data_IF_279898633140
#
_entry.id   IF_279898633140
#
_cell.length_a   1.000
_cell.length_b   1.000
_cell.length_c   1.000
_cell.angle_alpha   90.00
_cell.angle_beta   90.00
_cell.angle_gamma   90.00
#
_symmetry.space_group_name_H-M   'P 1'
#
loop_
_entity.id
_entity.type
_entity.pdbx_description
1 polymer ?
#
# COMPACT_ATOMS: atom_id res chain seq x y z
N UNK A 1 21.97 -1.40 16.52
CA UNK A 1 21.97 -2.82 15.62
C UNK A 1 22.45 -2.14 14.16
N UNK A 2 23.34 -3.28 14.23
CA UNK A 2 24.08 -3.18 12.31
C UNK A 2 22.94 -4.23 11.92
N UNK A 3 22.40 -3.80 10.71
CA UNK A 3 21.43 -4.49 9.58
C UNK A 3 22.23 -4.47 8.39
N UNK A 4 21.96 -5.41 7.59
CA UNK A 4 22.13 -5.44 6.10
C UNK A 4 21.15 -4.81 5.48
N UNK A 5 21.07 -3.70 4.63
CA UNK A 5 20.82 -2.93 3.94
C UNK A 5 20.77 -2.83 2.00
N UNK A 6 19.61 -3.64 2.16
CA UNK A 6 19.36 -3.92 0.63
C UNK A 6 18.38 -2.51 -0.12
N UNK A 7 19.20 -1.46 -0.79
CA UNK A 7 18.40 -0.82 -1.54
C UNK A 7 18.38 -0.53 -2.89
N UNK A 8 16.99 -0.88 -3.53
CA UNK A 8 16.29 -1.21 -4.54
C UNK A 8 16.06 0.28 -4.86
N UNK A 9 16.48 0.93 -6.13
CA UNK A 9 16.06 2.53 -6.76
C UNK A 9 15.87 2.12 -8.64
N UNK A 10 14.12 1.83 -8.42
CA UNK A 10 13.54 1.69 -9.65
C UNK A 10 13.89 2.97 -10.42
N UNK A 11 14.20 2.56 -11.40
CA UNK A 11 13.98 3.70 -12.65
C UNK A 11 13.28 4.41 -13.22
N UNK A 12 12.26 3.58 -12.77
CA UNK A 12 10.70 4.27 -12.71
C UNK A 12 9.83 4.39 -11.80
N UNK A 13 8.99 5.29 -11.47
CA UNK A 13 8.05 4.76 -10.54
C UNK A 13 6.72 3.79 -10.31
N UNK A 14 7.45 2.71 -10.75
CA UNK A 14 6.09 1.77 -11.12
C UNK A 14 7.28 0.22 -10.84
N UNK A 15 6.00 -0.75 -10.22
CA UNK A 15 6.27 -1.90 -9.93
C UNK A 15 5.52 -3.08 -10.78
N UNK A 16 6.52 -3.94 -11.69
CA UNK A 16 5.17 -5.16 -12.04
C UNK A 16 5.33 -6.43 -11.31
N UNK A 17 5.47 -6.47 -9.94
CA UNK A 17 5.59 -7.78 -9.57
C UNK A 17 4.62 -8.31 -9.05
N UNK A 18 3.97 -9.48 -9.94
CA UNK A 18 2.69 -10.08 -9.46
C UNK A 18 2.99 -11.45 -8.28
N UNK A 19 1.99 -11.51 -7.92
CA UNK A 19 1.66 -13.17 -6.85
C UNK A 19 1.47 -14.10 -7.79
N UNK A 20 1.08 -15.38 -7.39
CA UNK A 20 0.69 -16.39 -7.66
C UNK A 20 -0.38 -16.65 -8.51
N UNK A 21 -1.19 -15.74 -8.28
CA UNK A 21 -2.09 -15.31 -9.01
C UNK A 21 -2.51 -14.72 -10.21
N UNK A 22 -1.22 -14.02 -10.65
CA UNK A 22 -1.16 -13.36 -11.21
C UNK A 22 -2.01 -11.31 -11.08
N UNK A 23 -2.17 -11.56 -9.86
CA UNK A 23 -2.48 -10.07 -9.06
C UNK A 23 -1.16 -9.26 -8.69
N UNK A 24 -0.83 -8.10 -8.97
CA UNK A 24 -0.06 -6.84 -8.33
C UNK A 24 0.55 -6.89 -6.59
N UNK A 25 1.43 -7.22 -6.38
CA UNK A 25 2.24 -7.46 -5.00
C UNK A 25 2.86 -6.74 -4.29
N UNK A 26 2.25 -5.69 -3.49
CA UNK A 26 2.95 -5.02 -2.54
C UNK A 26 2.88 -4.94 -1.30
N UNK A 27 4.26 -4.68 -0.10
CA UNK A 27 5.24 -3.99 -0.92
C UNK A 27 6.09 -5.73 -1.84
N UNK A 28 6.92 -5.45 -2.52
CA UNK A 28 7.94 -6.67 -2.95
C UNK A 28 8.09 -8.00 -1.77
N UNK A 29 7.73 -8.96 -2.27
CA UNK A 29 8.01 -10.35 -1.81
C UNK A 29 9.74 -10.56 -1.46
N UNK A 30 10.18 -10.51 -0.19
CA UNK A 30 11.36 -10.69 0.16
C UNK A 30 12.61 -11.78 -0.61
N UNK A 31 11.60 -13.17 -0.99
CA UNK A 31 12.13 -14.27 -1.54
C UNK A 31 12.71 -13.40 -2.98
N UNK A 32 12.19 -12.24 -3.59
CA UNK A 32 12.71 -11.58 -4.76
C UNK A 32 13.63 -11.44 -4.85
N UNK A 33 14.47 -10.96 -3.75
CA UNK A 33 15.51 -10.02 -3.27
C UNK A 33 16.31 -10.98 -3.14
N UNK A 34 16.13 -12.43 -2.70
CA UNK A 34 17.10 -13.56 -2.81
C UNK A 34 17.53 -13.74 -4.21
N UNK A 35 15.97 -13.95 -5.15
CA UNK A 35 16.54 -14.19 -6.49
C UNK A 35 17.26 -13.13 -7.20
N UNK A 36 17.43 -12.43 -6.98
CA UNK A 36 17.43 -11.21 -7.89
C UNK A 36 19.32 -11.30 -7.37
N UNK A 37 20.08 -11.02 -5.73
CA UNK A 37 21.05 -11.20 -5.45
C UNK A 37 22.01 -12.63 -5.85
N UNK A 38 21.21 -13.57 -6.00
CA UNK A 38 21.51 -14.94 -6.61
C UNK A 38 21.84 -14.73 -7.66
N UNK A 39 21.10 -14.18 -8.68
CA UNK A 39 21.47 -13.92 -10.13
C UNK A 39 22.08 -13.29 -10.19
N UNK A 40 22.87 -12.07 -9.75
CA UNK A 40 23.80 -11.18 -9.83
C UNK A 40 25.11 -12.05 -9.21
N UNK A 41 25.29 -12.70 -8.23
CA UNK A 41 26.64 -13.30 -7.91
C UNK A 41 26.66 -14.98 -9.23
N UNK A 42 26.14 -15.09 -9.76
CA UNK A 42 26.10 -15.99 -10.83
C UNK A 42 26.73 -15.34 -12.32
N UNK A 43 26.41 -13.81 -12.00
CA UNK A 43 27.18 -13.61 -13.22
C UNK A 43 28.55 -12.86 -12.56
N UNK A 44 28.53 -12.66 -11.58
CA UNK A 44 30.31 -12.52 -11.54
C UNK A 44 31.21 -13.36 -12.20
N UNK A 45 31.91 -12.54 -12.88
CA UNK A 45 33.56 -13.51 -13.39
C UNK A 45 34.83 -14.19 -12.71
N UNK A 46 34.46 -13.51 -11.09
CA UNK A 46 35.86 -13.51 -10.19
C UNK A 46 34.96 -14.95 -9.24
N UNK A 47 35.63 -15.95 -9.33
CA UNK A 47 35.71 -17.51 -8.85
C UNK A 47 35.40 -16.94 -7.07
N UNK A 48 36.56 -16.03 -6.72
CA UNK A 48 36.05 -15.88 -5.52
C UNK A 48 34.73 -15.31 -5.04
N UNK A 49 35.26 -13.89 -5.32
CA UNK A 49 34.06 -12.64 -5.25
C UNK A 49 32.83 -13.48 -5.23
N UNK A 50 32.46 -14.50 -6.49
CA UNK A 50 31.14 -15.42 -6.64
C UNK A 50 31.05 -16.29 -5.31
N UNK A 51 31.95 -16.92 -4.84
CA UNK A 51 31.92 -17.67 -3.83
C UNK A 51 31.54 -17.13 -2.35
N UNK A 52 31.85 -16.05 -1.97
CA UNK A 52 31.71 -14.63 -1.00
C UNK A 52 30.16 -14.89 -0.81
N UNK A 53 29.97 -14.31 -2.10
CA UNK A 53 28.36 -13.46 -2.49
C UNK A 53 27.62 -14.75 -2.40
N UNK A 54 27.56 -15.91 -2.54
CA UNK A 54 26.46 -17.11 -2.25
C UNK A 54 27.11 -17.34 -0.95
N UNK A 55 27.75 -17.53 0.17
CA UNK A 55 28.05 -17.34 1.29
C UNK A 55 27.38 -16.65 1.75
N UNK A 56 27.16 -15.43 1.72
CA UNK A 56 26.54 -13.98 2.28
C UNK A 56 24.96 -14.49 2.07
N UNK A 57 24.27 -14.71 0.75
CA UNK A 57 23.10 -15.19 0.24
C UNK A 57 22.76 -16.30 1.28
N UNK A 58 23.54 -17.34 1.24
CA UNK A 58 22.80 -18.32 2.31
C UNK A 58 22.66 -17.92 3.56
N UNK A 59 23.42 -16.98 4.39
CA UNK A 59 23.13 -16.43 5.50
C UNK A 59 22.19 -16.10 5.40
N UNK A 60 21.90 -14.69 4.61
CA UNK A 60 20.65 -14.26 4.56
C UNK A 60 19.19 -14.45 4.46
N UNK A 61 19.67 -16.03 4.14
CA UNK A 61 18.20 -17.24 3.70
C UNK A 61 18.00 -17.79 4.95
N UNK A 62 19.32 -17.94 5.93
CA UNK A 62 18.85 -18.52 7.23
C UNK A 62 18.57 -17.07 8.43
N UNK A 63 18.12 -16.08 8.13
CA UNK A 63 18.13 -14.71 8.97
C UNK A 63 16.50 -14.80 9.45
N UNK A 64 16.08 -13.95 10.22
CA UNK A 64 14.71 -13.45 10.26
C UNK A 64 14.31 -13.04 9.07
N UNK A 65 13.05 -12.52 8.28
CA UNK A 65 12.49 -12.07 7.45
C UNK A 65 12.73 -10.54 7.81
N UNK A 66 12.83 -9.55 6.55
CA UNK A 66 13.65 -8.29 6.49
C UNK A 66 12.02 -7.54 7.10
N UNK A 67 12.51 -6.42 7.45
CA UNK A 67 11.54 -5.23 7.56
C UNK A 67 12.05 -4.17 6.54
N UNK A 68 11.15 -3.78 5.28
CA UNK A 68 11.09 -3.14 3.94
C UNK A 68 10.25 -1.81 4.73
N UNK A 69 11.43 -1.10 4.33
CA UNK A 69 10.83 0.56 3.77
C UNK A 69 10.89 0.72 2.00
N UNK A 70 9.22 0.83 1.59
CA UNK A 70 8.97 1.12 0.54
C UNK A 70 7.87 2.61 0.41
N UNK A 71 8.12 3.14 -0.27
CA UNK A 71 6.77 4.13 -1.08
C UNK A 71 5.65 3.88 -0.87
N UNK A 72 4.26 4.68 -0.85
CA UNK A 72 3.02 4.28 -1.13
C UNK A 72 2.77 3.99 -2.87
N UNK A 73 2.32 2.65 -2.11
CA UNK A 73 1.85 2.13 -3.83
C UNK A 73 0.11 2.37 -3.99
N UNK A 74 -0.31 2.64 -5.30
CA UNK A 74 -1.47 2.40 -5.83
C UNK A 74 -1.55 1.43 -7.02
N UNK A 75 -2.28 0.02 -6.81
CA UNK A 75 -2.40 -0.46 -8.02
C UNK A 75 -3.39 0.10 -9.46
N UNK A 76 -2.90 0.45 -10.50
CA UNK A 76 -3.10 0.90 -11.62
C UNK A 76 -4.53 0.04 -12.06
N UNK A 77 -4.63 -0.94 -11.73
CA UNK A 77 -5.71 -1.31 -12.12
C UNK A 77 -5.85 -1.89 -13.34
N UNK A 78 -4.63 -2.39 -13.55
CA UNK A 78 -4.95 -2.48 -15.58
C UNK A 78 -5.16 -3.44 -15.91
N UNK A 79 -5.96 -3.42 -17.06
CA UNK A 79 -7.13 -4.72 -18.01
C UNK A 79 -5.40 -5.58 -17.93
N UNK A 80 -5.96 -6.91 -18.08
CA UNK A 80 -4.87 -7.91 -18.76
C UNK A 80 -4.36 -7.45 -20.09
N UNK A 81 -5.17 -6.91 -20.94
CA UNK A 81 -5.12 -7.00 -21.83
C UNK A 81 -4.32 -5.45 -22.25
N UNK A 82 -3.90 -4.63 -21.35
CA UNK A 82 -2.54 -3.55 -21.30
C UNK A 82 -1.77 -3.40 -21.62
N UNK A 83 -0.73 -2.73 -22.45
CA UNK A 83 0.46 -3.52 -23.36
C UNK A 83 1.20 -1.52 -22.95
N UNK A 84 2.51 -1.34 -22.39
CA UNK A 84 3.20 -0.36 -22.15
C UNK A 84 4.09 -0.74 -23.51
N UNK A 85 4.50 0.75 -24.17
CA UNK A 85 4.73 1.08 -25.69
C UNK A 85 5.94 1.98 -24.95
N UNK A 86 7.41 1.08 -24.80
CA UNK A 86 8.52 2.15 -25.31
C UNK A 86 8.77 2.36 -26.87
N UNK A 87 9.49 3.85 -26.88
CA UNK A 87 9.45 3.78 -28.25
C UNK A 87 11.31 3.71 -28.47
N UNK A 88 11.52 3.54 -29.36
CA UNK A 88 12.79 3.53 -29.89
C UNK A 88 13.70 5.00 -30.31
N UNK A 89 14.86 5.35 -29.82
CA UNK A 89 15.56 6.45 -30.55
C UNK A 89 15.61 6.01 -31.80
N UNK A 90 15.74 6.68 -33.02
CA UNK A 90 15.91 7.12 -34.25
C UNK A 90 16.94 6.60 -35.06
N UNK A 91 17.91 6.46 -34.22
CA UNK A 91 19.17 5.90 -34.61
C UNK A 91 18.82 4.02 -34.56
N UNK A 92 18.21 3.38 -34.25
CA UNK A 92 18.09 2.08 -34.23
C UNK A 92 17.20 1.33 -35.25
N UNK A 93 16.37 2.62 -35.80
CA UNK A 93 15.64 1.74 -36.56
C UNK A 93 15.38 2.56 -38.56
N UNK A 94 16.93 2.72 -38.72
CA UNK A 94 17.02 2.47 -39.95
C UNK A 94 17.25 1.32 -41.01
N UNK A 95 15.69 1.68 -41.35
CA UNK A 95 14.85 0.60 -42.79
C UNK A 95 13.83 1.44 -42.93
N UNK A 96 14.33 1.92 -44.04
CA UNK A 96 13.26 2.83 -45.02
C UNK A 96 12.27 3.58 -44.26
N UNK A 97 12.48 4.81 -45.18
CA UNK A 97 11.11 5.61 -44.84
C UNK A 97 10.39 6.02 -45.32
N UNK A 98 9.51 5.12 -45.17
CA UNK A 98 7.54 4.92 -45.18
C UNK A 98 6.84 4.21 -44.44
N UNK A 99 7.57 3.46 -43.04
CA UNK A 99 6.64 3.20 -42.10
C UNK A 99 6.82 4.49 -41.22
N UNK A 100 5.84 4.29 -40.46
CA UNK A 100 5.52 5.12 -39.18
C UNK A 100 6.18 4.34 -37.87
N UNK A 101 7.19 5.18 -37.04
CA UNK A 101 7.68 4.48 -35.95
C UNK A 101 7.52 3.07 -35.51
N UNK A 102 8.43 2.49 -36.46
CA UNK A 102 8.97 0.88 -35.63
C UNK A 102 8.81 0.94 -34.27
N UNK A 103 7.58 0.64 -33.64
CA UNK A 103 7.86 0.83 -32.23
C UNK A 103 8.51 -0.61 -31.87
N UNK A 104 9.98 -1.03 -30.72
CA UNK A 104 10.22 -2.19 -30.52
C UNK A 104 8.47 -2.84 -29.93
N UNK A 105 8.32 -3.54 -30.78
CA UNK A 105 7.74 -4.78 -30.33
C UNK A 105 8.24 -5.82 -29.10
N UNK A 106 8.65 -5.01 -28.06
CA UNK A 106 8.54 -5.70 -26.72
C UNK A 106 7.48 -6.09 -26.68
N UNK A 107 6.31 -6.97 -27.56
CA UNK A 107 5.56 -7.68 -26.57
C UNK A 107 6.06 -8.58 -25.99
N UNK A 108 6.50 -8.42 -24.84
CA UNK A 108 7.09 -8.92 -24.00
C UNK A 108 6.14 -9.21 -23.41
N UNK A 109 5.10 -10.13 -24.63
CA UNK A 109 4.29 -11.32 -23.94
C UNK A 109 5.38 -12.15 -23.03
N UNK A 110 5.01 -12.34 -21.77
CA UNK A 110 5.13 -13.87 -21.50
C UNK A 110 4.39 -14.39 -21.87
N UNK A 111 4.33 -15.03 -22.97
CA UNK A 111 3.85 -16.29 -23.43
C UNK A 111 4.35 -17.14 -22.91
N UNK A 112 3.58 -18.27 -22.16
CA UNK A 112 4.30 -19.19 -22.09
C UNK A 112 4.07 -19.81 -23.28
N UNK A 113 5.38 -20.72 -23.36
CA UNK A 113 6.20 -21.28 -24.91
C UNK A 113 5.43 -22.12 -25.64
N UNK A 114 4.78 -22.63 -24.12
CA UNK A 114 3.66 -24.11 -24.42
C UNK A 114 2.49 -23.49 -24.89
N UNK A 115 1.45 -22.66 -23.68
CA UNK A 115 0.68 -22.35 -23.82
C UNK A 115 -0.19 -21.07 -24.87
N UNK A 116 0.56 -19.86 -25.09
CA UNK A 116 0.54 -18.76 -25.70
C UNK A 116 -0.22 -17.82 -24.60
N UNK A 117 -0.73 -18.01 -23.85
CA UNK A 117 -1.67 -17.36 -23.08
C UNK A 117 -0.82 -15.90 -22.29
N UNK A 118 -1.71 -14.85 -22.77
CA UNK A 118 -1.45 -13.42 -22.03
C UNK A 118 -0.75 -13.44 -20.84
N UNK A 119 0.11 -13.51 -20.30
CA UNK A 119 0.38 -13.26 -18.41
C UNK A 119 -0.29 -11.61 -18.63
N UNK A 120 -1.02 -11.74 -16.97
CA UNK A 120 -1.56 -10.45 -16.79
C UNK A 120 -0.25 -9.34 -16.30
N UNK A 121 -0.52 -8.19 -16.84
CA UNK A 121 0.54 -7.06 -17.08
C UNK A 121 0.24 -5.97 -15.78
N UNK A 122 -0.54 -6.44 -14.63
CA UNK A 122 -0.51 -5.99 -13.43
C UNK A 122 0.25 -5.32 -13.01
N UNK A 123 0.48 -3.98 -12.60
CA UNK A 123 1.19 -3.06 -11.85
C UNK A 123 1.05 -1.98 -11.03
N UNK A 124 1.97 -1.66 -10.36
CA UNK A 124 2.11 -0.64 -8.87
C UNK A 124 2.21 0.88 -9.42
N UNK A 125 1.50 1.73 -9.22
CA UNK A 125 2.23 3.12 -9.60
C UNK A 125 2.68 3.67 -8.16
N UNK A 126 4.05 3.92 -8.11
CA UNK A 126 4.48 4.37 -6.85
C UNK A 126 5.11 5.94 -6.42
N UNK A 127 4.76 6.22 -5.29
CA UNK A 127 4.98 7.50 -4.74
C UNK A 127 6.06 8.28 -4.86
N UNK A 128 7.31 7.22 -4.86
CA UNK A 128 9.12 7.33 -4.77
C UNK A 128 8.93 6.22 -5.98
N UNK A 129 10.67 6.08 -5.10
CA UNK A 129 11.48 5.02 -6.31
C UNK A 129 12.37 4.27 -5.54
N UNK A 130 12.69 4.19 -4.44
CA UNK A 130 13.37 3.43 -3.30
C UNK A 130 12.44 2.75 -2.69
N UNK A 131 13.03 1.62 -2.00
CA UNK A 131 12.89 0.16 -1.57
C UNK A 131 13.88 -0.30 -0.70
N UNK A 132 14.26 0.06 0.72
CA UNK A 132 15.04 -0.66 1.16
C UNK A 132 14.62 -1.65 2.17
N UNK A 133 15.48 -3.08 1.63
CA UNK A 133 14.75 -4.25 2.65
C UNK A 133 16.01 -4.43 3.94
N UNK A 134 15.78 -3.98 4.87
CA UNK A 134 16.68 -4.40 6.39
C UNK A 134 16.42 -5.86 6.59
N UNK A 135 17.67 -5.94 6.64
CA UNK A 135 17.81 -7.64 6.80
C UNK A 135 18.60 -7.56 8.14
N UNK A 136 18.11 -8.40 9.49
CA UNK A 136 18.67 -8.29 10.42
C UNK A 136 20.21 -9.49 10.34
N UNK A 137 20.99 -8.77 10.00
CA UNK A 137 21.76 -10.15 10.09
C UNK A 137 23.45 -9.25 9.69
N UNK A 138 24.50 -8.95 10.63
CA UNK A 138 25.83 -9.23 10.30
C UNK A 138 26.75 -10.07 9.99
N UNK A 139 27.23 -9.47 8.49
CA UNK A 139 27.85 -9.93 7.17
C UNK A 139 29.63 -9.27 7.35
N UNK A 140 30.58 -10.08 7.58
CA UNK A 140 31.67 -9.76 7.65
C UNK A 140 32.17 -8.39 5.94
N UNK A 141 33.00 -7.87 6.07
CA UNK A 141 32.87 -6.77 4.86
C UNK A 141 33.36 -7.40 3.63
N UNK A 142 34.16 -7.98 3.78
CA UNK A 142 34.30 -9.01 2.49
C UNK A 142 33.24 -9.44 1.79
N UNK A 143 32.75 -10.24 2.48
CA UNK A 143 30.92 -10.70 2.33
C UNK A 143 30.17 -9.90 2.02
N UNK A 144 30.27 -8.52 2.33
CA UNK A 144 29.49 -7.66 1.90
C UNK A 144 29.58 -6.89 0.91
N UNK A 145 30.48 -6.65 0.51
CA UNK A 145 31.59 -6.28 -0.34
C UNK A 145 31.66 -6.89 -1.48
N UNK A 146 31.47 -8.16 -1.74
CA UNK A 146 31.13 -9.40 -2.66
C UNK A 146 29.60 -9.28 -3.02
N UNK A 147 29.00 -9.22 -1.81
CA UNK A 147 27.23 -8.94 -1.92
C UNK A 147 26.87 -7.58 -3.15
N UNK A 148 27.37 -6.36 -2.70
CA UNK A 148 27.47 -5.19 -3.42
C UNK A 148 27.55 -5.31 -4.93
N UNK A 149 28.67 -6.43 -5.47
CA UNK A 149 29.45 -6.38 -6.32
C UNK A 149 28.41 -7.49 -7.17
N UNK A 150 27.72 -8.44 -6.72
CA UNK A 150 26.95 -9.05 -6.85
C UNK A 150 25.48 -8.06 -7.70
N UNK A 151 25.11 -7.39 -6.77
CA UNK A 151 24.15 -6.66 -6.56
C UNK A 151 24.04 -5.36 -8.05
N UNK A 152 25.11 -5.21 -7.66
CA UNK A 152 25.67 -3.96 -8.95
C UNK A 152 25.01 -4.44 -10.83
N UNK A 153 24.80 -5.78 -10.69
CA UNK A 153 25.07 -6.80 -11.49
C UNK A 153 23.05 -7.00 -12.23
N UNK A 154 22.75 -6.71 -11.74
CA UNK A 154 21.24 -6.89 -11.43
C UNK A 154 20.44 -5.51 -12.26
N UNK A 155 19.99 -5.93 -13.71
CA UNK A 155 19.16 -4.57 -14.11
C UNK A 155 17.75 -4.48 -14.13
N UNK A 156 17.15 -5.72 -13.29
CA UNK A 156 15.76 -5.37 -13.15
C UNK A 156 15.25 -6.06 -11.57
N UNK A 157 14.79 -5.55 -11.04
CA UNK A 157 13.73 -6.12 -9.90
C UNK A 157 12.26 -6.31 -10.11
N UNK A 158 12.03 -7.56 -10.16
CA UNK A 158 10.73 -8.21 -10.21
C UNK A 158 10.73 -8.69 -11.64
N UNK A 159 10.31 -7.56 -12.82
CA UNK A 159 10.27 -8.24 -14.18
C UNK A 159 11.00 -7.15 -14.72
N UNK A 160 11.60 -7.69 -15.72
CA UNK A 160 12.23 -6.45 -17.27
C UNK A 160 11.99 -5.72 -17.29
N UNK A 161 10.14 -5.37 -16.89
CA UNK A 161 9.60 -4.30 -17.34
C UNK A 161 9.98 -3.26 -15.65
N UNK A 162 10.89 -3.43 -14.92
CA UNK A 162 11.03 -2.66 -13.77
C UNK A 162 12.58 -2.60 -13.35
N UNK A 163 13.27 -1.89 -14.39
CA UNK A 163 14.47 -2.01 -14.38
C UNK A 163 15.30 -1.22 -13.25
N UNK A 164 16.31 -1.36 -12.59
CA UNK A 164 16.27 -1.01 -11.01
C UNK A 164 17.88 -1.06 -10.91
N UNK A 165 18.40 -0.27 -10.33
CA UNK A 165 19.64 -0.18 -9.34
C UNK A 165 19.78 -1.09 -8.00
N UNK A 166 20.64 -1.53 -7.63
CA UNK A 166 20.47 -2.21 -6.46
C UNK A 166 22.26 -2.06 -6.17
N UNK A 167 21.93 -1.65 -4.58
CA UNK A 167 22.92 -1.45 -3.46
C UNK A 167 23.06 -2.35 -2.50
N UNK A 168 24.35 -2.43 -1.51
CA UNK A 168 24.12 -3.41 -0.41
C UNK A 168 25.11 -2.98 0.46
N UNK A 169 25.09 -2.64 1.37
CA UNK A 169 25.43 -1.99 2.35
C UNK A 169 25.33 -1.95 4.42
N UNK A 170 26.25 -2.30 5.25
CA UNK A 170 25.57 -2.18 6.42
C UNK A 170 24.83 -0.28 6.33
N UNK A 171 24.27 -0.73 7.26
CA UNK A 171 23.28 0.26 7.76
C UNK A 171 22.60 0.19 9.22
N UNK A 172 22.43 1.27 9.94
CA UNK A 172 21.63 1.14 11.24
C UNK A 172 20.11 1.05 10.74
N UNK A 173 19.53 0.16 11.69
CA UNK A 173 17.85 -0.04 11.68
C UNK A 173 17.45 1.43 11.98
N UNK A 174 17.33 2.19 11.36
CA UNK A 174 16.69 3.65 11.39
C UNK A 174 15.44 3.47 10.96
N UNK A 175 14.15 4.29 11.78
CA UNK A 175 12.92 4.14 11.10
C UNK A 175 12.61 4.71 9.96
N UNK A 176 11.73 4.16 9.18
CA UNK A 176 11.60 4.89 7.39
C UNK A 176 11.67 6.19 7.80
N UNK A 177 11.86 7.17 6.20
CA UNK A 177 11.94 8.44 6.12
C UNK A 177 10.24 8.53 6.28
N UNK A 178 10.08 10.06 6.57
CA UNK A 178 8.71 10.58 6.50
C UNK A 178 7.72 9.92 4.55
N UNK A 179 8.60 10.06 3.46
CA UNK A 179 7.75 9.53 2.62
C UNK A 179 7.89 7.35 2.19
N UNK A 180 8.28 7.35 3.10
CA UNK A 180 8.12 5.92 2.86
C UNK A 180 7.42 5.01 4.52
N UNK A 181 6.75 3.93 4.17
CA UNK A 181 6.04 3.24 5.04
C UNK A 181 6.75 1.87 5.00
N UNK A 182 7.49 1.72 6.16
CA UNK A 182 7.46 0.44 7.27
C UNK A 182 6.67 -0.68 6.76
N UNK A 183 7.15 -1.69 6.24
CA UNK A 183 6.67 -2.90 6.30
C UNK A 183 7.31 -3.99 6.89
N UNK A 184 6.15 -4.73 8.15
CA UNK A 184 7.26 -5.47 8.79
C UNK A 184 6.09 -7.15 8.68
N UNK A 185 7.25 -8.04 8.81
CA UNK A 185 6.81 -9.27 8.30
C UNK A 185 6.11 -9.80 9.70
N UNK A 186 4.82 -10.68 9.51
CA UNK A 186 3.61 -11.03 10.58
C UNK A 186 3.95 -12.50 9.64
N UNK A 187 3.88 -13.78 10.93
CA UNK A 187 3.53 -15.13 10.32
C UNK A 187 2.13 -14.82 10.72
N UNK A 188 1.04 -16.08 9.58
CA UNK A 188 0.18 -16.24 9.14
C UNK A 188 -0.10 -17.12 8.56
N UNK A 189 -0.96 -18.18 9.07
CA UNK A 189 -1.33 -19.35 8.37
C UNK A 189 -1.99 -19.18 6.90
N UNK A 190 -2.81 -18.33 6.76
CA UNK A 190 -3.33 -17.63 5.93
C UNK A 190 -2.55 -16.84 4.70
N UNK A 191 -1.58 -16.44 5.12
CA UNK A 191 -0.53 -15.47 4.56
C UNK A 191 0.00 -15.63 3.47
N UNK A 192 1.31 -14.96 2.37
CA UNK A 192 0.84 -15.61 1.28
C UNK A 192 2.46 -15.92 1.42
N UNK A 193 3.11 -16.76 0.82
CA UNK A 193 4.34 -17.79 0.76
C UNK A 193 5.33 -16.54 -0.31
N UNK A 194 5.79 -15.50 1.11
CA UNK A 194 6.98 -14.65 0.61
C UNK A 194 8.37 -14.40 0.84
N UNK A 195 7.90 -15.24 2.38
CA UNK A 195 9.76 -14.95 2.96
C UNK A 195 10.47 -16.02 2.26
N UNK A 196 11.77 -16.29 3.28
CA UNK A 196 12.60 -17.35 2.80
C UNK A 196 12.78 -18.44 3.86
N UNK A 197 13.19 -19.43 4.01
CA UNK A 197 13.97 -20.30 4.92
C UNK A 197 15.45 -20.88 4.52
N UNK A 198 16.07 -21.00 5.26
CA UNK A 198 17.34 -21.69 5.18
C UNK A 198 17.39 -22.55 3.81
N UNK A 199 16.59 -23.08 3.37
CA UNK A 199 16.42 -24.47 1.86
C UNK A 199 15.92 -23.18 0.88
N UNK A 200 15.46 -22.07 1.19
CA UNK A 200 15.30 -21.43 -0.24
C UNK A 200 16.39 -21.42 -1.21
N UNK A 201 17.54 -21.34 -0.68
CA UNK A 201 18.35 -21.22 -1.68
C UNK A 201 18.74 -22.04 -2.97
N UNK A 202 18.69 -23.23 -2.13
CA UNK A 202 18.34 -24.75 -2.55
C UNK A 202 17.55 -25.20 -3.61
N UNK A 203 16.40 -24.66 -3.08
CA UNK A 203 15.28 -24.65 -4.04
C UNK A 203 15.12 -23.76 -5.22
N UNK A 204 15.94 -22.55 -5.35
CA UNK A 204 15.89 -21.95 -6.71
C UNK A 204 16.89 -22.58 -7.33
N UNK A 205 18.41 -23.13 -6.99
CA UNK A 205 19.29 -24.03 -7.48
C UNK A 205 18.59 -25.49 -8.49
N UNK A 206 17.80 -25.98 -7.75
CA UNK A 206 17.08 -27.30 -7.86
C UNK A 206 15.75 -26.64 -8.92
N UNK A 207 14.88 -25.81 -9.32
CA UNK A 207 14.28 -25.07 -9.97
C UNK A 207 15.26 -24.82 -11.20
N UNK A 208 16.34 -23.97 -10.81
CA UNK A 208 17.27 -23.61 -12.04
C UNK A 208 17.25 -24.72 -12.97
N UNK A 209 18.32 -26.08 -12.40
CA UNK A 209 18.63 -27.00 -12.82
C UNK A 209 17.74 -27.83 -13.69
N UNK A 210 16.17 -27.68 -13.21
CA UNK A 210 15.32 -28.62 -13.88
C UNK A 210 14.10 -27.60 -15.67
N UNK A 211 15.15 -26.41 -15.09
CA UNK A 211 14.15 -25.22 -16.25
C UNK A 211 15.57 -25.03 -17.28
N UNK A 212 16.76 -25.00 -17.13
CA UNK A 212 17.63 -24.47 -17.34
C UNK A 212 18.92 -25.39 -17.18
N UNK A 213 18.89 -26.88 -16.87
CA UNK A 213 19.78 -27.45 -16.41
C UNK A 213 20.23 -28.12 -18.18
N UNK A 214 21.83 -29.01 -18.15
CA UNK A 214 21.77 -29.88 -19.32
C UNK A 214 21.45 -31.42 -19.40
N UNK A 215 20.72 -31.51 -17.92
CA UNK A 215 19.90 -33.20 -17.68
C UNK A 215 18.75 -32.93 -18.31
N UNK A 216 18.37 -34.04 -19.03
CA UNK A 216 17.37 -34.04 -19.83
C UNK A 216 16.79 -34.76 -18.76
N UNK A 217 16.93 -35.39 -18.09
CA UNK A 217 16.01 -36.13 -17.04
C UNK A 217 15.23 -35.16 -15.93
N UNK A 218 16.27 -33.78 -15.35
CA UNK A 218 15.87 -33.53 -14.69
C UNK A 218 14.71 -32.45 -15.50
N UNK A 219 15.67 -32.28 -17.05
CA UNK A 219 14.43 -30.99 -17.05
C UNK A 219 12.90 -31.26 -17.84
N UNK A 220 12.80 -32.68 -17.85
CA UNK A 220 11.21 -33.35 -18.18
C UNK A 220 9.92 -33.16 -17.01
N UNK A 221 10.97 -32.75 -15.56
CA UNK A 221 10.60 -32.75 -14.41
C UNK A 221 9.65 -31.26 -14.19
N UNK A 222 8.19 -31.02 -13.89
CA UNK A 222 8.01 -30.29 -13.43
C UNK A 222 8.66 -29.52 -12.40
N UNK A 223 8.45 -27.64 -11.92
CA UNK A 223 9.43 -26.88 -11.32
C UNK A 223 8.44 -27.39 -9.55
N UNK A 224 9.80 -27.22 -8.49
CA UNK A 224 8.99 -27.42 -7.47
C UNK A 224 7.98 -26.82 -6.82
N UNK A 225 7.10 -26.93 -6.24
CA UNK A 225 6.03 -25.85 -5.16
C UNK A 225 7.19 -25.22 -4.39
N UNK A 226 6.92 -23.86 -4.17
CA UNK A 226 7.44 -23.31 -3.36
C UNK A 226 7.14 -23.74 -1.68
N UNK A 227 5.87 -23.81 -1.57
CA UNK A 227 5.64 -24.00 -0.29
C UNK A 227 6.47 -24.55 1.08
N UNK A 228 7.26 -25.64 0.84
CA UNK A 228 8.43 -26.47 1.21
C UNK A 228 9.71 -25.62 1.93
N UNK A 229 10.09 -24.25 0.76
CA UNK A 229 11.61 -24.33 0.96
C UNK A 229 11.04 -22.31 1.33
N UNK A 230 9.97 -21.70 1.28
CA UNK A 230 9.78 -20.42 1.35
C UNK A 230 8.32 -20.33 2.54
N UNK A 231 8.55 -19.30 3.69
CA UNK A 231 7.66 -18.83 4.55
C UNK A 231 6.40 -18.13 4.34
N UNK A 232 5.36 -18.66 4.78
CA UNK A 232 3.72 -18.21 4.67
C UNK A 232 4.04 -16.95 5.34
N UNK A 233 4.14 -15.57 5.04
CA UNK A 233 3.98 -14.58 5.34
C UNK A 233 3.18 -13.23 5.43
N UNK A 234 2.51 -12.42 5.99
CA UNK A 234 2.00 -11.13 5.43
C UNK A 234 3.24 -9.96 5.80
N UNK A 235 3.02 -9.10 5.09
CA UNK A 235 3.54 -7.64 5.38
C UNK A 235 2.89 -6.65 5.64
N UNK A 236 2.36 -6.01 6.52
CA UNK A 236 1.54 -5.32 7.37
C UNK A 236 2.52 -4.05 7.01
N UNK A 237 1.69 -2.49 6.03
CA UNK A 237 2.26 -1.55 6.94
C UNK A 237 1.77 -0.82 7.99
N UNK A 238 3.39 -0.57 9.47
CA UNK A 238 3.31 0.13 10.16
C UNK A 238 3.93 1.33 9.98
N UNK A 239 2.34 2.31 9.76
CA UNK A 239 3.01 3.76 9.17
C UNK A 239 2.96 3.84 10.98
N UNK A 240 4.54 4.35 11.30
CA UNK A 240 5.10 5.16 12.27
C UNK A 240 4.09 5.81 12.73
N UNK A 241 3.70 5.40 13.57
CA UNK A 241 2.57 5.97 14.98
C UNK A 241 3.14 7.41 15.27
N UNK A 242 2.22 8.54 14.29
CA UNK A 242 2.19 9.36 14.50
C UNK A 242 2.01 10.23 16.01
N UNK A 243 2.79 10.87 16.87
CA UNK A 243 1.43 11.50 17.79
C UNK A 243 0.26 12.18 17.50
N UNK A 244 -0.65 11.51 17.96
CA UNK A 244 -2.08 12.13 18.18
C UNK A 244 -2.06 12.64 16.77
N UNK A 245 -2.87 11.77 15.58
CA UNK A 245 -3.25 11.99 14.17
C UNK A 245 -4.71 13.48 14.24
N UNK A 246 -4.81 14.32 13.88
CA UNK A 246 -5.95 15.20 13.38
C UNK A 246 -6.64 15.10 12.49
N UNK A 247 -7.84 14.73 12.76
CA UNK A 247 -8.62 14.36 11.22
C UNK A 247 -9.44 15.60 11.59
N UNK A 248 -9.99 15.69 9.78
CA UNK A 248 -10.51 16.69 9.68
C UNK A 248 -11.86 16.42 8.58
N UNK A 249 -13.03 15.93 8.72
CA UNK A 249 -13.83 15.76 7.91
C UNK A 249 -14.27 16.55 7.00
N UNK A 250 -14.90 16.41 5.69
CA UNK A 250 -15.77 17.20 4.99
C UNK A 250 -16.85 17.10 4.75
N UNK A 251 -17.60 17.94 4.78
CA UNK A 251 -19.57 18.30 4.92
C UNK A 251 -19.83 17.41 3.01
N UNK A 252 -18.72 17.79 2.05
CA UNK A 252 -18.98 16.98 1.06
C UNK A 252 -18.03 16.53 0.28
N UNK A 253 -17.84 15.28 -0.07
CA UNK A 253 -16.59 14.32 -0.60
C UNK A 253 -16.17 15.76 -2.30
N UNK A 254 -14.74 15.63 -1.94
CA UNK A 254 -13.95 16.40 -2.76
C UNK A 254 -13.45 15.36 -4.14
N UNK A 255 -14.00 15.66 -5.75
CA UNK A 255 -13.49 14.35 -6.72
C UNK A 255 -12.45 14.71 -6.75
N UNK A 256 -11.60 13.06 -6.79
CA UNK A 256 -9.93 12.45 -6.91
C UNK A 256 -9.38 13.71 -7.92
N UNK A 257 -9.72 13.97 -8.93
CA UNK A 257 -9.20 15.09 -9.89
C UNK A 257 -8.43 16.74 -9.06
N UNK A 258 -9.15 16.62 -8.18
CA UNK A 258 -9.00 17.83 -7.61
C UNK A 258 -8.51 18.06 -6.03
N UNK A 259 -7.91 16.89 -5.21
CA UNK A 259 -7.01 16.58 -4.31
C UNK A 259 -6.19 16.82 -4.31
N UNK A 260 -5.42 17.19 -5.57
CA UNK A 260 -3.82 17.50 -5.95
C UNK A 260 -3.98 18.99 -5.71
N UNK A 261 -5.30 19.85 -6.30
CA UNK A 261 -5.54 21.45 -6.57
C UNK A 261 -5.35 21.53 -4.51
N UNK A 262 -6.63 20.59 -3.89
CA UNK A 262 -6.56 20.84 -2.44
C UNK A 262 -5.42 21.15 -1.30
N UNK A 263 -4.33 20.35 -1.94
CA UNK A 263 -3.29 19.78 -1.02
C UNK A 263 -2.42 20.79 -1.28
N UNK A 264 -2.46 21.41 -2.43
CA UNK A 264 -1.59 22.43 -2.56
C UNK A 264 -1.74 23.46 -2.29
N UNK A 265 -2.67 24.15 -2.18
CA UNK A 265 -3.54 24.93 -1.69
C UNK A 265 -3.28 24.92 0.37
N UNK A 266 -3.46 23.97 0.66
CA UNK A 266 -2.93 23.12 1.79
C UNK A 266 -1.63 23.69 2.18
N UNK A 267 -0.60 23.30 1.54
CA UNK A 267 0.52 23.45 1.75
C UNK A 267 1.43 24.26 1.82
N UNK A 268 0.73 25.96 1.54
CA UNK A 268 1.01 27.21 1.75
C UNK A 268 0.59 27.26 3.24
N UNK A 269 0.04 26.92 3.86
CA UNK A 269 -0.75 27.16 5.54
C UNK A 269 -0.23 26.51 6.12
N UNK A 270 -0.07 25.31 6.50
CA UNK A 270 0.77 24.15 6.45
C UNK A 270 2.03 24.31 7.63
N UNK A 271 1.79 24.54 9.04
CA UNK A 271 3.03 24.78 9.44
C UNK A 271 4.13 23.52 9.48
N UNK A 272 5.37 24.96 9.52
CA UNK A 272 6.98 23.66 9.38
C UNK A 272 6.33 22.51 10.32
N UNK A 273 6.82 21.24 9.70
CA UNK A 273 7.18 19.53 10.81
C UNK A 273 5.19 19.36 10.99
N UNK A 274 4.47 19.65 10.32
CA UNK A 274 2.98 19.44 10.24
C UNK A 274 2.57 18.27 8.87
N UNK A 275 2.56 17.49 8.79
CA UNK A 275 1.80 16.70 7.17
C UNK A 275 0.70 16.77 7.37
N UNK A 276 -0.09 17.22 5.61
CA UNK A 276 -1.56 16.22 5.85
C UNK A 276 -1.46 15.03 4.89
N UNK A 277 -2.85 14.72 5.39
CA UNK A 277 -2.96 13.18 4.13
C UNK A 277 -4.25 13.08 3.75
N UNK A 278 -4.41 12.56 2.77
CA UNK A 278 -5.97 12.48 2.20
C UNK A 278 -6.73 11.23 2.69
N UNK A 279 -7.60 11.48 3.51
CA UNK A 279 -9.03 10.23 3.48
C UNK A 279 -9.95 10.28 2.30
N UNK A 280 -9.23 9.13 1.71
CA UNK A 280 -10.30 8.70 0.07
C UNK A 280 -11.15 7.61 0.72
N UNK A 281 -12.13 7.42 -0.12
CA UNK A 281 -13.26 6.49 -0.54
C UNK A 281 -11.96 5.34 -1.26
N UNK A 282 -11.54 4.60 -0.78
CA UNK A 282 -10.84 3.30 -0.92
C UNK A 282 -11.37 1.93 -0.34
N UNK A 283 -11.39 0.76 -1.01
CA UNK A 283 -11.01 -0.81 -0.68
C UNK A 283 -12.35 -1.24 -0.54
N UNK A 284 -12.86 -0.90 -1.85
CA UNK A 284 -14.53 -1.56 -1.95
C UNK A 284 -15.19 -1.30 -3.53
N UNK A 285 -15.96 -2.06 -4.01
CA UNK A 285 -16.19 -2.17 -5.40
C UNK A 285 -16.96 -0.60 -5.81
N UNK A 286 -17.55 0.17 -4.94
CA UNK A 286 -17.84 1.41 -5.15
C UNK A 286 -16.97 2.80 -5.10
N UNK A 287 -15.54 2.38 -4.78
CA UNK A 287 -14.30 3.53 -4.36
C UNK A 287 -14.34 4.11 -5.51
N UNK A 288 -14.68 5.64 -5.59
CA UNK A 288 -13.97 6.13 -6.27
C UNK A 288 -13.16 7.36 -6.05
N UNK A 289 -12.26 6.92 -5.27
CA UNK A 289 -11.11 7.50 -4.70
C UNK A 289 -11.16 9.11 -4.35
N UNK A 290 -12.43 9.57 -4.37
CA UNK A 290 -12.93 10.55 -3.78
C UNK A 290 -12.25 11.16 -2.27
N UNK A 291 -12.15 12.42 -2.15
CA UNK A 291 -11.49 12.68 -0.72
C UNK A 291 -12.75 13.39 0.41
N UNK A 292 -12.19 12.37 1.54
CA UNK A 292 -13.78 12.66 2.51
C UNK A 292 -13.27 12.93 3.85
N UNK A 293 -12.38 13.16 3.71
CA UNK A 293 -11.24 13.99 5.12
C UNK A 293 -10.22 14.15 5.06
N UNK A 294 -9.35 14.78 5.70
CA UNK A 294 -8.14 15.29 5.76
C UNK A 294 -7.25 14.74 7.24
N UNK A 295 -6.34 13.74 7.16
CA UNK A 295 -5.52 14.01 7.99
C UNK A 295 -4.47 14.25 8.70
N UNK A 296 -4.14 14.72 9.74
CA UNK A 296 -2.77 15.84 10.04
C UNK A 296 -2.00 14.97 10.80
N UNK A 297 -0.69 15.18 10.47
CA UNK A 297 0.36 14.78 11.60
C UNK A 297 1.62 15.45 11.91
N UNK A 298 1.59 16.10 13.31
CA UNK A 298 1.64 17.08 14.22
C UNK A 298 2.96 16.85 14.90
N UNK A 299 4.07 17.26 15.11
CA UNK A 299 5.24 16.88 16.14
C UNK A 299 4.81 17.26 16.85
N UNK A 300 4.32 16.41 18.13
CA UNK A 300 4.59 15.84 19.38
C UNK A 300 3.72 17.06 20.07
N UNK A 301 3.31 18.14 20.03
CA UNK A 301 2.57 19.45 20.63
C UNK A 301 1.27 19.28 20.79
N UNK A 302 0.52 19.32 21.75
CA UNK A 302 -0.83 20.05 21.25
C UNK A 302 -0.62 21.50 21.01
N UNK A 303 -0.69 21.38 19.98
CA UNK A 303 -1.08 22.90 19.15
C UNK A 303 -2.64 23.34 19.44
N UNK A 304 -2.75 24.05 19.64
CA UNK A 304 -4.08 24.58 19.11
C UNK A 304 -5.27 24.24 18.04
N UNK A 305 -6.28 23.35 18.40
CA UNK A 305 -7.12 22.74 17.37
C UNK A 305 -7.69 23.55 16.51
N UNK A 306 -7.52 24.29 16.66
CA UNK A 306 -8.38 25.39 16.13
C UNK A 306 -7.77 26.06 14.70
N UNK A 307 -6.19 25.37 14.61
CA UNK A 307 -5.00 25.59 13.45
C UNK A 307 -5.79 24.62 12.06
N UNK A 308 -5.11 23.48 12.39
CA UNK A 308 -5.82 22.23 11.25
C UNK A 308 -7.33 22.43 10.40
N UNK A 309 -8.13 22.73 11.00
CA UNK A 309 -9.61 23.02 10.18
C UNK A 309 -9.90 24.13 9.85
N UNK A 310 -9.13 25.63 10.41
CA UNK A 310 -8.84 26.72 9.62
C UNK A 310 -8.14 26.74 8.21
N UNK A 311 -6.82 25.97 8.50
CA UNK A 311 -6.02 25.47 7.63
C UNK A 311 -6.87 24.81 6.19
N UNK A 312 -7.67 23.20 6.34
CA UNK A 312 -8.73 23.26 5.48
C UNK A 312 -9.61 24.18 4.85
N UNK A 313 -10.57 24.90 6.16
CA UNK A 313 -11.61 25.80 5.60
C UNK A 313 -10.99 26.98 4.77
N UNK A 314 -9.93 27.33 4.64
CA UNK A 314 -8.99 28.28 3.99
C UNK A 314 -8.51 27.97 2.80
N UNK A 315 -8.13 26.97 2.89
CA UNK A 315 -7.71 25.99 1.39
C UNK A 315 -8.91 25.54 0.39
N UNK A 316 -9.95 25.27 1.32
CA UNK A 316 -11.31 24.99 0.17
C UNK A 316 -11.65 26.25 0.02
N UNK A 317 -11.98 27.33 0.51
CA UNK A 317 -12.38 28.87 -0.01
C UNK A 317 -11.78 28.89 -0.68
N UNK A 318 -10.31 29.14 -0.95
CA UNK A 318 -9.15 29.31 -2.24
C UNK A 318 -9.37 28.75 -2.86
N UNK A 319 -9.59 27.29 -2.81
CA UNK A 319 -9.74 25.95 -3.85
C UNK A 319 -11.00 26.40 -5.01
N UNK A 320 -12.21 27.13 -4.52
CA UNK A 320 -13.27 26.92 -5.14
C UNK A 320 -13.96 25.93 -4.95
N UNK A 321 -14.21 25.26 -4.22
CA UNK A 321 -14.46 23.82 -3.78
C UNK A 321 -16.13 24.08 -3.51
N UNK A 322 -16.84 23.90 -3.89
CA UNK A 322 -18.65 24.41 -3.12
C UNK A 322 -18.53 23.21 -2.24
N UNK A 323 -17.91 21.69 -2.20
CA UNK A 323 -18.01 20.74 -1.35
C UNK A 323 -17.53 20.85 0.19
N UNK A 324 -16.27 21.21 -0.35
CA UNK A 324 -15.10 20.88 0.54
C UNK A 324 -14.87 21.54 2.42
N UNK A 325 -16.04 21.98 2.32
CA UNK A 325 -16.46 22.47 3.68
C UNK A 325 -15.96 21.62 4.66
N UNK A 326 -15.08 21.76 5.86
CA UNK A 326 -14.93 21.51 7.31
C UNK A 326 -15.71 20.96 7.98
N UNK A 327 -16.00 20.13 8.15
CA UNK A 327 -16.99 20.08 9.62
C UNK A 327 -16.53 20.63 11.25
N UNK A 328 -17.56 21.57 11.61
CA UNK A 328 -16.83 21.86 13.03
C UNK A 328 -17.23 21.27 13.92
N UNK A 329 -16.74 20.38 14.78
CA UNK A 329 -16.77 20.35 15.81
C UNK A 329 -15.73 20.13 17.03
N UNK A 330 -15.92 20.06 18.12
CA UNK A 330 -15.00 20.19 19.27
C UNK A 330 -14.83 18.98 19.83
N UNK A 331 -15.62 18.27 19.59
CA UNK A 331 -14.94 16.85 20.32
C UNK A 331 -14.54 15.68 18.97
N UNK A 332 -14.91 15.74 17.99
CA UNK A 332 -14.74 14.94 16.63
C UNK A 332 -13.21 15.07 16.74
N UNK A 333 -12.60 16.20 16.93
CA UNK A 333 -10.87 16.79 16.63
C UNK A 333 -10.01 15.50 18.14
N UNK A 334 -10.66 15.17 18.82
CA UNK A 334 -9.43 14.44 19.65
C UNK A 334 -8.94 13.27 18.69
N UNK A 335 -7.68 13.09 18.33
CA UNK A 335 -6.95 12.11 17.53
C UNK A 335 -7.01 11.04 18.40
N UNK A 336 -6.87 10.91 19.63
CA UNK A 336 -6.93 9.52 20.11
C UNK A 336 -8.00 9.02 20.35
N UNK A 337 -9.34 9.42 20.18
CA UNK A 337 -10.50 8.86 19.97
C UNK A 337 -10.49 8.02 19.01
N UNK A 338 -10.20 8.59 17.34
CA UNK A 338 -10.09 7.94 16.36
C UNK A 338 -9.23 6.85 15.71
N UNK A 339 -8.34 6.79 16.57
CA UNK A 339 -7.35 5.61 16.04
C UNK A 339 -7.95 4.28 16.70
N UNK A 340 -8.26 4.32 17.98
CA UNK A 340 -9.17 3.16 18.79
C UNK A 340 -9.42 2.04 17.97
N UNK A 341 -9.03 1.32 18.74
CA UNK A 341 -9.54 -0.82 18.17
C UNK A 341 -11.08 -0.46 19.41
N UNK A 342 -12.47 -1.19 18.47
CA UNK A 342 -13.62 -0.97 19.42
C UNK A 342 -14.40 -1.51 18.42
N UNK A 343 -15.40 -1.98 19.11
CA UNK A 343 -17.06 -2.75 18.47
C UNK A 343 -17.47 -2.80 18.41
N UNK A 344 -18.06 -0.85 18.90
CA UNK A 344 -18.91 0.00 19.04
C UNK A 344 -18.60 1.32 18.59
N UNK A 345 -19.05 1.56 17.80
CA UNK A 345 -19.45 2.80 16.72
C UNK A 345 -20.33 3.82 16.56
N UNK A 346 -19.95 5.09 16.50
CA UNK A 346 -21.53 5.69 16.52
C UNK A 346 -21.01 6.85 15.21
N UNK A 347 -21.76 6.99 14.29
CA UNK A 347 -21.58 8.28 13.08
C UNK A 347 -21.91 9.85 14.05
N UNK A 348 -20.70 10.32 13.86
CA UNK A 348 -20.86 11.47 13.64
C UNK A 348 -21.01 12.93 12.80
N UNK A 349 -20.77 12.54 11.22
CA UNK A 349 -21.40 12.64 10.55
C UNK A 349 -22.65 12.38 9.97
N UNK A 350 -23.71 12.54 9.25
CA UNK A 350 -24.78 11.88 8.53
C UNK A 350 -24.32 11.14 7.43
N UNK A 351 -24.48 9.79 7.34
CA UNK A 351 -24.63 8.80 6.19
C UNK A 351 -25.84 9.39 5.51
N UNK A 352 -25.89 9.24 4.05
CA UNK A 352 -26.71 9.07 2.86
C UNK A 352 -26.78 7.85 2.53
N UNK A 353 -28.02 7.43 2.47
CA UNK A 353 -28.28 5.94 2.37
C UNK A 353 -29.53 5.67 1.87
N UNK A 354 -30.55 4.41 1.52
CA UNK A 354 -31.86 3.94 0.78
C UNK A 354 -32.56 4.53 2.54
N UNK A 355 -33.67 5.32 2.02
CA UNK A 355 -34.90 5.52 2.96
C UNK A 355 -35.37 4.88 4.09
N UNK A 356 -35.58 3.67 3.79
CA UNK A 356 -35.93 2.48 4.66
C UNK A 356 -34.78 2.36 5.54
N UNK A 357 -34.73 1.80 6.77
CA UNK A 357 -33.68 1.40 7.63
C UNK A 357 -33.53 0.17 7.45
N UNK A 358 -34.51 -0.68 7.64
CA UNK A 358 -34.16 -2.02 7.38
C UNK A 358 -33.53 -2.61 5.86
N UNK A 359 -33.52 -1.89 4.74
CA UNK A 359 -32.75 -2.10 4.11
C UNK A 359 -31.37 -1.13 4.30
N UNK A 360 -31.48 -0.39 4.51
CA UNK A 360 -30.06 0.70 5.62
C UNK A 360 -29.43 -0.11 6.12
N UNK A 361 -29.78 -0.64 7.23
CA UNK A 361 -28.95 -1.74 8.26
C UNK A 361 -28.46 -2.75 7.35
N UNK A 362 -29.40 -3.63 6.20
CA UNK A 362 -28.77 -5.06 5.69
C UNK A 362 -27.20 -4.51 4.69
N UNK A 363 -27.57 -3.25 4.27
CA UNK A 363 -26.30 -2.34 3.44
C UNK A 363 -24.99 -2.54 4.29
N UNK A 364 -25.51 -2.03 5.38
CA UNK A 364 -24.06 -1.80 6.10
C UNK A 364 -23.56 -2.99 6.80
N UNK A 365 -24.75 -3.59 7.23
CA UNK A 365 -24.07 -5.08 7.66
C UNK A 365 -23.12 -5.66 6.59
N UNK A 366 -23.46 -5.58 5.12
CA UNK A 366 -22.50 -6.19 4.21
C UNK A 366 -21.55 -5.63 3.87
N UNK A 367 -21.50 -4.34 4.02
CA UNK A 367 -20.30 -3.34 3.68
C UNK A 367 -19.62 -3.58 4.27
N UNK A 368 -19.80 -3.83 5.89
CA UNK A 368 -18.71 -4.37 6.99
C UNK A 368 -18.27 -5.62 7.14
N UNK A 369 -19.17 -6.76 5.82
CA UNK A 369 -18.47 -7.74 6.31
C UNK A 369 -17.42 -8.05 5.14
N UNK A 370 -18.12 -7.29 4.04
CA UNK A 370 -16.44 -7.13 2.91
C UNK A 370 -15.59 -6.34 2.93
N UNK A 371 -15.90 -5.20 3.82
CA UNK A 371 -14.41 -4.61 3.54
C UNK A 371 -13.43 -4.72 5.25
N UNK A 372 -14.28 -5.00 5.65
CA UNK A 372 -13.38 -5.85 7.28
C UNK A 372 -13.40 -6.93 7.79
N UNK A 373 -14.05 -7.83 7.21
CA UNK A 373 -14.24 -8.89 7.39
C UNK A 373 -14.87 -9.84 8.45
N UNK A 374 -15.73 -9.28 8.94
CA UNK A 374 -16.33 -9.12 10.32
C UNK A 374 -17.99 -8.77 10.05
N UNK A 375 -18.65 -9.45 10.94
CA UNK A 375 -20.12 -9.46 11.62
C UNK A 375 -20.32 -8.26 11.34
N UNK A 376 -21.63 -7.27 11.43
CA UNK A 376 -22.00 -5.70 12.48
C UNK A 376 -23.48 -6.09 12.60
N UNK A 377 -24.12 -5.49 13.54
CA UNK A 377 -25.55 -5.57 13.44
C UNK A 377 -25.03 -3.96 14.29
N UNK A 378 -26.31 -3.14 12.93
CA UNK A 378 -26.85 -1.80 13.36
C UNK A 378 -27.79 -1.75 14.48
N UNK A 379 -27.08 -1.38 15.34
CA UNK A 379 -28.00 -1.21 16.87
C UNK A 379 -29.00 -0.01 16.47
N UNK A 380 -28.44 1.36 15.95
CA UNK A 380 -30.21 2.46 15.99
C UNK A 380 -29.67 2.98 14.87
N UNK A 381 -30.74 3.39 14.21
CA UNK A 381 -30.84 4.17 12.98
C UNK A 381 -31.48 5.35 12.92
N UNK A 382 -31.63 6.69 13.28
CA UNK A 382 -31.85 8.06 13.27
C UNK A 382 -31.94 9.07 12.10
N UNK A 383 -32.73 9.77 12.08
CA UNK A 383 -33.15 10.83 10.57
C UNK A 383 -32.29 12.05 11.89
N UNK A 384 -31.83 11.92 12.82
CA UNK A 384 -31.57 13.70 13.70
C UNK A 384 -29.87 12.94 14.67
N UNK A 385 -29.05 13.70 14.70
CA UNK A 385 -28.34 13.30 15.06
C UNK A 385 -28.21 12.82 17.04
N UNK A 386 -27.10 11.96 17.23
CA UNK A 386 -27.67 11.06 18.29
C UNK A 386 -26.73 12.10 19.36
N UNK A 387 -26.37 12.84 19.13
CA UNK A 387 -24.96 13.71 20.09
C UNK A 387 -25.62 15.54 19.53
N UNK A 388 -25.42 16.48 20.77
CA UNK A 388 -25.45 18.08 20.52
C UNK A 388 -23.96 18.02 20.03
N UNK A 389 -23.12 17.09 20.14
CA UNK A 389 -21.89 17.67 19.27
C UNK A 389 -21.53 17.07 18.10
N UNK A 390 -22.96 15.80 17.37
CA UNK A 390 -22.73 15.64 15.95
C UNK A 390 -23.17 16.73 14.86
N UNK A 391 -22.72 16.40 13.35
CA UNK A 391 -22.49 17.59 12.72
C UNK A 391 -24.06 17.77 12.31
N UNK A 392 -25.00 18.16 12.19
CA UNK A 392 -26.12 18.37 11.13
C UNK A 392 -25.78 19.30 9.49
N UNK A 393 -25.99 18.33 8.85
CA UNK A 393 -25.71 19.20 7.60
C UNK A 393 -26.62 20.14 7.27
N UNK A 394 -26.00 21.54 6.57
CA UNK A 394 -26.92 22.76 6.15
C UNK A 394 -28.21 22.68 5.13
N UNK A 395 -28.22 21.62 4.50
CA UNK A 395 -29.34 21.91 3.96
C UNK A 395 -30.53 21.46 4.08
N UNK A 396 -31.83 22.43 3.50
CA UNK A 396 -32.56 21.48 3.10
C UNK A 396 -32.98 20.50 2.55
N UNK A 397 -33.75 19.36 2.30
CA UNK A 397 -34.08 18.14 2.01
C UNK A 397 -33.37 18.05 0.44
N UNK A 398 -32.41 16.67 -0.07
CA UNK A 398 -31.78 16.99 -1.24
C UNK A 398 -32.63 16.14 -2.05
N UNK A 399 -33.13 16.12 -3.32
CA UNK A 399 -34.05 15.62 -4.24
C UNK A 399 -34.08 14.10 -4.74
N UNK A 400 -32.73 13.59 -4.12
CA UNK A 400 -32.58 12.66 -4.81
C UNK A 400 -33.13 11.39 -4.20
N UNK A 401 -33.94 11.42 -3.05
CA UNK A 401 -34.80 10.15 -2.84
C UNK A 401 -34.49 9.74 -1.30
N UNK A 402 -32.56 9.60 -1.17
CA UNK A 402 -32.27 9.15 -0.22
C UNK A 402 -32.39 9.60 0.88
N UNK A 403 -32.44 8.80 2.25
CA UNK A 403 -32.34 9.32 3.72
C UNK A 403 -31.24 9.65 4.27
N UNK A 404 -31.38 10.88 5.56
CA UNK A 404 -30.22 11.20 5.97
C UNK A 404 -30.21 10.49 7.72
N UNK A 405 -28.93 9.55 7.62
CA UNK A 405 -29.04 8.91 8.87
C UNK A 405 -27.54 9.22 9.91
N UNK A 406 -28.15 9.32 11.21
CA UNK A 406 -27.22 8.51 12.08
C UNK A 406 -27.20 7.32 12.53
N UNK A 407 -26.44 6.65 12.70
CA UNK A 407 -26.15 5.12 13.22
C UNK A 407 -25.31 4.87 14.81
N UNK A 408 -25.74 4.09 15.14
CA UNK A 408 -24.93 3.84 16.30
C UNK A 408 -24.58 1.62 15.56
N UNK A 409 -23.00 1.20 15.41
CA UNK A 409 -23.00 -0.22 14.82
C UNK A 409 -22.41 -0.96 16.02
N UNK A 410 -22.43 -2.26 15.97
CA UNK A 410 -21.18 -3.15 17.09
C UNK A 410 -21.60 -4.36 16.12
N UNK A 411 -19.89 -4.67 16.14
CA UNK A 411 -19.19 -5.49 15.49
C UNK A 411 -18.70 -6.72 16.00
N UNK A 412 -18.92 -8.04 15.49
CA UNK A 412 -18.58 -9.30 15.96
C UNK A 412 -16.59 -9.33 16.69
N UNK A 413 -16.61 -8.62 15.68
CA UNK A 413 -14.58 -8.35 16.09
C UNK A 413 -13.98 -6.94 16.23
N UNK A 414 -13.04 -6.81 16.68
CA UNK A 414 -12.37 -5.62 16.98
C UNK A 414 -11.84 -4.40 15.39
N UNK A 415 -12.33 -3.78 14.97
CA UNK A 415 -11.95 -2.73 14.05
C UNK A 415 -11.47 -1.53 14.84
N UNK A 416 -10.38 -1.54 13.91
CA UNK A 416 -8.92 -0.06 13.98
C UNK A 416 -9.82 1.02 13.24
N UNK A 417 -10.47 2.19 14.10
CA UNK A 417 -10.89 3.18 13.33
C UNK A 417 -9.91 4.36 12.62
N UNK A 418 -10.92 5.07 12.18
CA UNK A 418 -12.05 5.32 11.88
C UNK A 418 -12.97 4.57 11.05
N UNK A 419 -14.16 4.55 11.05
CA UNK A 419 -14.94 4.09 10.07
C UNK A 419 -15.51 5.13 9.34
N UNK A 420 -15.75 4.78 7.79
CA UNK A 420 -16.81 5.40 7.23
C UNK A 420 -17.19 4.28 6.51
N UNK A 421 -18.58 4.52 6.22
CA UNK A 421 -19.49 3.69 5.42
C UNK A 421 -20.37 4.95 4.75
N UNK A 422 -20.89 4.38 3.72
CA UNK A 422 -22.10 4.73 2.73
C UNK A 422 -21.72 4.66 1.45
N UNK A 423 -22.50 5.11 0.50
CA UNK A 423 -22.78 4.76 -0.66
C UNK A 423 -22.93 5.43 -2.02
N UNK A 424 -22.94 7.06 -1.59
CA UNK A 424 -23.24 8.08 -2.13
C UNK A 424 -22.28 9.05 -2.37
N UNK A 425 -21.74 8.86 -3.43
CA UNK A 425 -20.48 9.95 -4.16
C UNK A 425 -20.57 11.14 -3.97
N UNK A 426 -21.73 12.28 -3.85
CA UNK A 426 -21.38 13.61 -4.20
C UNK A 426 -21.71 13.98 -2.87
N UNK A 427 -22.40 13.08 -1.73
CA UNK A 427 -23.10 13.79 -0.10
C UNK A 427 -22.98 12.76 0.97
N UNK A 428 -22.43 12.98 1.60
CA UNK A 428 -21.84 12.04 2.79
C UNK A 428 -21.41 10.55 3.04
N UNK A 429 -20.52 10.69 3.40
CA UNK A 429 -19.99 9.20 4.17
C UNK A 429 -20.04 9.60 5.31
N UNK A 430 -20.69 8.36 6.21
CA UNK A 430 -20.61 8.57 7.65
C UNK A 430 -19.87 8.20 8.48
N UNK A 431 -19.38 9.51 9.23
CA UNK A 431 -17.47 9.04 9.55
C UNK A 431 -18.70 8.43 10.88
N UNK A 432 -17.74 7.52 11.54
CA UNK A 432 -18.06 6.54 12.93
C UNK A 432 -16.93 6.94 13.63
N UNK A 433 -17.11 7.22 15.06
CA UNK A 433 -16.05 7.26 16.21
C UNK A 433 -16.11 5.96 17.03
N UNK A 434 -15.19 5.36 17.65
CA UNK A 434 -15.40 4.84 18.72
C UNK A 434 -16.12 4.83 19.81
N UNK A 435 -17.27 4.12 20.46
CA UNK A 435 -17.75 4.74 21.78
C UNK A 435 -17.91 3.75 22.65
N UNK A 436 -16.59 2.37 22.89
CA UNK A 436 -15.63 1.76 23.85
C UNK A 436 -14.98 2.77 24.88
N UNK A 437 -15.74 2.96 25.82
CA UNK A 437 -14.71 3.15 27.37
C UNK A 437 -13.64 2.06 27.40
N UNK A 438 -12.41 2.66 27.03
CA UNK A 438 -11.35 1.86 28.27
C UNK A 438 -11.11 2.10 29.56
N UNK A 439 -11.82 1.36 30.40
CA UNK A 439 -11.71 0.75 31.44
C UNK A 439 -9.79 1.33 31.72
N UNK A 440 -9.94 1.89 32.41
CA UNK A 440 -8.16 1.82 32.82
C UNK A 440 -7.88 0.81 33.80
N UNK A 441 -7.18 -0.15 33.49
CA UNK A 441 -6.79 -0.78 33.96
C UNK A 441 -5.23 -0.23 34.41
N UNK A 442 -5.29 0.51 35.77
CA UNK A 442 -4.49 0.63 36.84
C UNK A 442 -3.82 -0.34 37.14
N UNK A 443 -2.37 -0.67 36.36
CA UNK A 443 -1.16 -0.92 36.55
C UNK A 443 -0.16 0.09 37.03
#
# INVERSE_FOLDING_TARGET
>A
MTVIAVTITLLRPAFHGLDSQGQAQWPPAPVRVLGALKAGAHALEDSHTADLAHAAIARIAGSPPPVIHAPDAVDLEVPGTYTDRTSLPEKLTKSNDSKPERFLGLQLFGMDSKNRDLKPQGGMALDGRVIDVLIDIDLPSDETAALDAAAALIPYFGRSQDPAMIEVRHAELLPASPTRVSWYPREDAAGRTRGWQPNTIEWMDENYARVFGEDPALNALPPLPAGAYTRTLTYSPVRVRPGSMTVVPLEFPVEQHRVRKLFLEMAQDLPSGWRAFPLTVSGHTASDGRLVGIGFLGNGGHADYSSPAMVVADAVARSGLRGGRPVRLSAAHEPRTWERVSRRWVSTTPLRAFPDPRVLAFVITQEIADRYGTTAIVQEAQASPVSAQDHRWSGEGLTDGLGQWWLSIETADEIKGPLMLGASTEQGFGMFRPTDHVTRSQS
#
